data_IF_411369986234
#
_entry.id   IF_411369986234
#
_cell.length_a   1.000
_cell.length_b   1.000
_cell.length_c   1.000
_cell.angle_alpha   90.00
_cell.angle_beta   90.00
_cell.angle_gamma   90.00
#
_symmetry.space_group_name_H-M   'P 1'
#
loop_
_entity.id
_entity.type
_entity.pdbx_description
1 polymer ?
#
# COMPACT_ATOMS: atom_id res chain seq x y z
N UNK A 1 -35.39 -30.88 -47.12
CA UNK A 1 -33.75 -31.65 -47.08
C UNK A 1 -33.07 -30.11 -47.02
N UNK A 2 -32.69 -29.12 -46.66
CA UNK A 2 -31.67 -28.18 -46.82
C UNK A 2 -30.51 -28.85 -45.80
N UNK A 3 -29.78 -28.83 -47.14
CA UNK A 3 -28.28 -29.39 -46.95
C UNK A 3 -27.47 -28.64 -46.20
N UNK A 4 -27.04 -29.29 -45.29
CA UNK A 4 -25.97 -28.27 -43.87
C UNK A 4 -24.59 -28.51 -44.95
N UNK A 5 -24.57 -26.77 -45.03
CA UNK A 5 -23.40 -26.69 -45.76
C UNK A 5 -22.23 -27.10 -44.77
N UNK A 6 -21.38 -27.71 -45.43
CA UNK A 6 -19.79 -28.27 -44.39
C UNK A 6 -19.32 -26.79 -43.46
N UNK A 7 -19.82 -26.32 -42.62
CA UNK A 7 -19.45 -25.28 -41.72
C UNK A 7 -17.97 -25.40 -41.27
N UNK A 8 -17.74 -26.58 -40.89
CA UNK A 8 -16.16 -27.41 -40.45
C UNK A 8 -15.61 -26.89 -41.41
N UNK A 9 -15.47 -27.85 -42.51
CA UNK A 9 -15.04 -27.93 -43.72
C UNK A 9 -14.54 -26.20 -44.72
N UNK A 10 -15.52 -25.33 -44.66
CA UNK A 10 -15.72 -23.73 -44.93
C UNK A 10 -14.78 -23.30 -43.82
N UNK A 11 -14.85 -23.79 -42.41
CA UNK A 11 -13.89 -23.18 -41.32
C UNK A 11 -12.33 -23.03 -41.64
N UNK A 12 -12.08 -24.59 -41.57
CA UNK A 12 -10.87 -24.72 -42.04
C UNK A 12 -10.04 -24.69 -43.14
N UNK A 13 -11.18 -24.62 -44.04
CA UNK A 13 -10.34 -23.67 -45.86
C UNK A 13 -10.34 -22.25 -45.55
N UNK A 14 -11.19 -21.94 -44.45
CA UNK A 14 -10.86 -20.09 -44.36
C UNK A 14 -9.88 -19.78 -43.72
N UNK A 15 -9.61 -21.00 -42.53
CA UNK A 15 -8.78 -20.85 -41.58
C UNK A 15 -7.34 -20.94 -42.52
N UNK A 16 -6.77 -22.39 -43.46
CA UNK A 16 -5.99 -22.17 -44.12
C UNK A 16 -5.77 -21.45 -45.03
N UNK A 17 -7.01 -20.49 -45.34
CA UNK A 17 -6.54 -19.58 -46.64
C UNK A 17 -6.23 -17.83 -46.27
N UNK A 18 -6.47 -18.09 -44.81
CA UNK A 18 -5.18 -16.87 -43.91
C UNK A 18 -4.54 -16.96 -43.01
N UNK A 19 -4.02 -18.55 -43.12
CA UNK A 19 -2.70 -18.56 -42.94
C UNK A 19 -1.45 -18.72 -43.54
N UNK A 20 -1.41 -18.31 -45.09
CA UNK A 20 -0.42 -18.04 -46.03
C UNK A 20 -0.42 -16.96 -45.94
N UNK A 21 0.59 -16.02 -46.72
CA UNK A 21 0.81 -14.72 -47.17
C UNK A 21 1.19 -15.09 -48.81
N UNK A 22 0.49 -14.05 -49.08
CA UNK A 22 0.89 -13.89 -51.08
C UNK A 22 2.00 -13.55 -51.59
N UNK A 23 3.18 -13.45 -50.44
CA UNK A 23 4.96 -12.88 -50.71
C UNK A 23 5.57 -13.99 -50.11
N UNK A 24 6.25 -14.67 -51.25
CA UNK A 24 7.88 -15.53 -50.99
C UNK A 24 7.80 -16.41 -50.31
N UNK A 25 7.18 -17.97 -50.17
CA UNK A 25 7.54 -19.07 -49.88
C UNK A 25 6.66 -19.89 -48.67
N UNK A 26 6.39 -20.54 -48.88
CA UNK A 26 5.19 -21.66 -48.17
C UNK A 26 5.82 -21.44 -46.94
N UNK A 27 6.03 -20.22 -46.17
CA UNK A 27 6.14 -20.53 -44.70
C UNK A 27 4.51 -20.48 -44.04
N UNK A 28 4.18 -21.39 -42.91
CA UNK A 28 3.36 -21.20 -42.17
C UNK A 28 3.12 -19.74 -41.54
N UNK A 29 2.76 -18.78 -41.56
CA UNK A 29 3.05 -17.99 -40.52
C UNK A 29 2.45 -17.71 -38.87
N UNK A 30 1.25 -18.40 -39.24
CA UNK A 30 0.63 -18.24 -37.62
C UNK A 30 1.16 -19.48 -36.57
N UNK A 31 1.65 -20.41 -37.25
CA UNK A 31 2.56 -21.45 -36.49
C UNK A 31 3.86 -21.09 -35.72
N UNK A 32 4.55 -20.47 -36.94
CA UNK A 32 5.74 -19.80 -36.71
C UNK A 32 5.93 -19.06 -35.36
N UNK A 33 4.97 -17.77 -35.70
CA UNK A 33 4.77 -16.59 -34.69
C UNK A 33 4.07 -17.31 -33.32
N UNK A 34 3.47 -18.34 -33.32
CA UNK A 34 3.28 -19.29 -32.06
C UNK A 34 4.15 -19.52 -30.98
N UNK A 35 5.11 -20.80 -32.01
CA UNK A 35 6.11 -21.46 -31.75
C UNK A 35 7.42 -20.39 -30.83
N UNK A 36 8.12 -19.18 -31.80
CA UNK A 36 8.30 -18.17 -31.45
C UNK A 36 8.22 -17.36 -29.78
N UNK A 37 6.72 -17.15 -29.82
CA UNK A 37 6.00 -16.81 -28.49
C UNK A 37 6.53 -17.74 -27.60
N UNK A 38 6.89 -19.16 -27.97
CA UNK A 38 6.80 -20.16 -26.99
C UNK A 38 8.21 -20.14 -26.26
N UNK A 39 8.99 -19.74 -27.31
CA UNK A 39 10.95 -19.47 -26.89
C UNK A 39 11.28 -18.34 -26.48
N UNK A 40 10.16 -17.16 -26.31
CA UNK A 40 9.83 -16.18 -25.41
C UNK A 40 9.82 -16.90 -24.42
N UNK A 41 8.32 -17.19 -23.82
CA UNK A 41 8.03 -17.77 -22.43
C UNK A 41 8.68 -18.82 -22.03
N UNK A 42 9.70 -19.49 -22.49
CA UNK A 42 10.65 -20.07 -22.01
C UNK A 42 11.77 -19.34 -22.00
N UNK A 43 12.28 -18.46 -22.84
CA UNK A 43 13.41 -17.48 -21.67
C UNK A 43 12.65 -16.50 -20.62
N UNK A 44 11.72 -16.53 -20.52
CA UNK A 44 11.01 -15.56 -19.11
C UNK A 44 10.57 -16.53 -18.06
N UNK A 45 10.37 -17.43 -18.42
CA UNK A 45 10.43 -18.45 -17.40
C UNK A 45 11.52 -18.89 -16.90
N UNK A 46 12.43 -18.93 -17.65
CA UNK A 46 13.83 -19.33 -17.13
C UNK A 46 14.46 -18.25 -16.57
N UNK A 47 14.60 -17.23 -16.52
CA UNK A 47 14.64 -15.91 -15.78
C UNK A 47 14.04 -15.98 -14.62
N UNK A 48 12.52 -16.07 -14.32
CA UNK A 48 11.77 -16.39 -13.38
C UNK A 48 12.56 -17.15 -12.42
N UNK A 49 12.85 -18.66 -13.09
CA UNK A 49 13.39 -19.90 -12.03
C UNK A 49 14.86 -19.17 -11.54
N UNK A 50 15.78 -18.51 -12.37
CA UNK A 50 16.85 -17.67 -11.73
C UNK A 50 17.04 -17.24 -10.88
N UNK A 51 15.41 -15.98 -10.37
CA UNK A 51 15.07 -15.17 -9.35
C UNK A 51 14.96 -16.27 -8.27
N UNK A 52 13.71 -16.75 -8.67
CA UNK A 52 12.67 -17.55 -7.19
C UNK A 52 13.43 -18.67 -6.88
N UNK A 53 14.32 -19.64 -7.98
CA UNK A 53 14.43 -20.99 -7.50
C UNK A 53 13.51 -21.72 -7.69
N UNK A 54 13.80 -23.04 -7.91
CA UNK A 54 12.44 -23.95 -8.22
C UNK A 54 11.75 -25.22 -7.01
N UNK A 55 12.19 -24.43 -6.07
CA UNK A 55 11.75 -25.22 -4.94
C UNK A 55 10.13 -25.48 -4.85
N UNK A 56 9.18 -24.12 -5.53
CA UNK A 56 8.16 -24.37 -5.25
C UNK A 56 7.44 -25.72 -6.13
N UNK A 57 8.33 -26.17 -6.65
CA UNK A 57 7.76 -27.30 -7.75
C UNK A 57 7.71 -28.91 -6.70
N UNK A 58 8.28 -28.53 -6.40
CA UNK A 58 8.82 -29.73 -5.38
C UNK A 58 7.22 -30.04 -4.03
N UNK A 59 6.48 -28.32 -3.66
CA UNK A 59 6.01 -27.96 -2.36
C UNK A 59 4.51 -28.57 -3.37
N UNK A 60 4.82 -27.91 -5.19
CA UNK A 60 3.18 -28.02 -5.78
C UNK A 60 2.78 -29.44 -5.79
N UNK A 61 3.79 -30.46 -6.13
CA UNK A 61 3.68 -31.94 -6.50
C UNK A 61 3.46 -32.53 -4.73
N UNK A 62 3.05 -32.11 -3.69
CA UNK A 62 2.71 -32.46 -2.78
C UNK A 62 1.81 -31.87 -2.10
N UNK A 63 1.30 -31.16 -3.14
CA UNK A 63 0.02 -30.12 -3.07
C UNK A 63 0.03 -29.12 -1.89
N UNK A 64 0.91 -28.43 -1.41
CA UNK A 64 1.34 -27.47 -0.92
C UNK A 64 1.52 -26.19 -1.77
N UNK A 65 0.56 -25.80 -2.35
CA UNK A 65 0.50 -25.01 -3.54
C UNK A 65 0.49 -23.52 -2.23
N UNK A 66 0.03 -23.11 -1.59
CA UNK A 66 0.08 -22.06 -0.65
C UNK A 66 0.97 -22.01 0.17
N UNK A 67 1.55 -22.84 0.83
CA UNK A 67 3.21 -22.45 1.40
C UNK A 67 4.22 -22.14 0.30
N UNK A 68 4.32 -22.48 -0.87
CA UNK A 68 5.25 -22.54 -2.01
C UNK A 68 5.13 -20.91 -2.59
N UNK A 69 3.75 -20.40 -2.31
CA UNK A 69 3.55 -19.31 -2.49
C UNK A 69 4.43 -18.16 -1.53
N UNK A 70 3.92 -18.45 -0.44
CA UNK A 70 4.26 -17.82 1.04
C UNK A 70 5.90 -17.73 0.98
N UNK A 71 6.14 -18.66 0.63
CA UNK A 71 7.88 -18.95 0.67
C UNK A 71 8.05 -17.88 -0.21
N UNK A 72 8.30 -18.14 -1.67
CA UNK A 72 8.27 -17.28 -2.74
C UNK A 72 8.04 -15.28 -2.44
N UNK A 73 6.68 -15.92 -1.82
CA UNK A 73 6.73 -14.24 -1.52
C UNK A 73 7.21 -13.52 -0.39
N UNK A 74 7.67 -14.51 0.44
CA UNK A 74 8.36 -13.88 1.46
C UNK A 74 9.87 -13.67 1.24
N UNK A 75 10.43 -14.17 0.39
CA UNK A 75 11.56 -14.15 -0.41
C UNK A 75 11.76 -12.54 -0.92
N UNK A 76 10.95 -12.57 -2.14
CA UNK A 76 10.40 -11.26 -3.01
C UNK A 76 10.01 -9.75 -2.38
N UNK A 77 9.70 -9.92 -1.01
CA UNK A 77 9.63 -9.08 -0.14
C UNK A 77 10.51 -9.56 1.10
N UNK A 78 12.12 -9.40 1.30
CA UNK A 78 12.42 -9.90 2.59
C UNK A 78 12.92 -8.53 2.84
N UNK A 79 13.02 -7.99 4.09
CA UNK A 79 12.63 -6.93 4.96
C UNK A 79 14.41 -6.48 4.94
N UNK A 80 15.57 -7.94 4.50
CA UNK A 80 16.49 -7.61 4.94
C UNK A 80 17.31 -6.90 3.20
N UNK A 81 16.55 -6.81 2.22
CA UNK A 81 16.72 -6.49 0.51
C UNK A 81 16.13 -5.32 0.10
N UNK A 82 15.30 -4.48 1.25
CA UNK A 82 14.93 -3.45 0.94
C UNK A 82 16.25 -2.17 0.54
N UNK A 83 15.70 -1.07 -0.69
CA UNK A 83 16.05 0.03 -1.00
C UNK A 83 16.19 0.90 -0.26
N UNK A 84 16.96 2.10 -0.55
CA UNK A 84 16.80 3.44 -0.01
C UNK A 84 15.23 4.26 0.51
N UNK A 85 14.27 3.64 -0.61
CA UNK A 85 13.22 4.04 -0.72
C UNK A 85 11.49 3.21 0.13
N UNK A 86 12.76 2.08 1.14
CA UNK A 86 11.63 1.06 1.22
C UNK A 86 10.96 0.44 0.66
N UNK A 87 11.50 0.29 -0.75
CA UNK A 87 11.09 -0.66 -1.82
C UNK A 87 11.61 -1.85 -1.93
N UNK A 88 10.77 -2.87 -2.49
CA UNK A 88 11.70 -4.54 -2.49
C UNK A 88 12.17 -4.33 -4.11
N UNK A 89 13.41 -4.55 -4.39
CA UNK A 89 13.90 -4.75 -5.39
C UNK A 89 13.58 -6.01 -6.74
N UNK A 90 14.02 -7.06 -5.69
CA UNK A 90 13.08 -8.08 -6.29
C UNK A 90 11.96 -8.24 -6.47
N UNK A 91 10.90 -8.00 -6.29
CA UNK A 91 9.45 -7.86 -5.75
C UNK A 91 9.29 -7.06 -7.17
N UNK A 92 10.18 -5.68 -7.55
CA UNK A 92 9.74 -5.25 -8.80
C UNK A 92 10.31 -6.02 -10.16
N UNK A 93 11.23 -6.63 -9.86
CA UNK A 93 12.29 -7.02 -10.94
C UNK A 93 10.76 -8.49 -11.66
N UNK A 94 10.70 -9.17 -10.22
CA UNK A 94 9.85 -9.86 -10.51
C UNK A 94 8.77 -9.63 -11.37
N UNK A 95 7.90 -8.90 -10.94
CA UNK A 95 6.44 -8.29 -11.22
C UNK A 95 6.66 -7.62 -12.78
N UNK A 96 7.66 -6.96 -13.07
CA UNK A 96 8.53 -6.49 -14.70
C UNK A 96 8.45 -8.03 -15.28
N UNK A 97 8.96 -8.93 -15.04
CA UNK A 97 9.39 -9.93 -15.94
C UNK A 97 7.68 -11.02 -15.82
N UNK A 98 7.26 -11.29 -14.76
CA UNK A 98 5.78 -12.02 -14.83
C UNK A 98 5.50 -11.11 -15.71
N UNK A 99 4.98 -10.13 -15.57
CA UNK A 99 4.09 -9.04 -16.42
C UNK A 99 4.57 -9.52 -17.97
N UNK A 100 5.90 -9.46 -18.09
CA UNK A 100 6.14 -10.12 -19.64
C UNK A 100 5.79 -11.33 -20.43
N UNK A 101 5.88 -12.51 -19.00
CA UNK A 101 5.82 -13.50 -18.92
C UNK A 101 4.31 -14.09 -19.39
N UNK A 102 3.32 -12.53 -18.88
CA UNK A 102 1.78 -13.16 -19.23
C UNK A 102 1.18 -12.83 -20.49
N UNK A 103 1.93 -11.80 -21.02
CA UNK A 103 1.95 -11.08 -22.23
C UNK A 103 2.40 -11.96 -23.03
N UNK A 104 3.65 -12.65 -23.35
CA UNK A 104 3.99 -13.70 -23.85
C UNK A 104 2.64 -15.02 -24.33
N UNK A 105 2.37 -15.31 -23.13
CA UNK A 105 1.81 -16.61 -22.52
C UNK A 105 0.68 -16.12 -23.65
N UNK A 106 -0.07 -15.24 -23.20
CA UNK A 106 -1.14 -14.63 -24.30
C UNK A 106 -1.20 -15.42 -25.86
N UNK A 107 -0.40 -15.15 -26.47
CA UNK A 107 0.39 -15.02 -27.60
C UNK A 107 0.88 -16.15 -27.58
N UNK A 108 1.42 -17.19 -26.71
CA UNK A 108 1.60 -18.60 -26.99
C UNK A 108 0.65 -19.48 -26.39
N UNK A 109 -0.42 -19.87 -25.77
CA UNK A 109 -0.95 -20.42 -25.32
C UNK A 109 -1.76 -22.06 -26.15
N UNK A 110 -2.08 -20.93 -27.40
CA UNK A 110 -2.44 -22.08 -28.02
C UNK A 110 -1.43 -22.93 -29.05
N UNK A 111 -0.45 -23.18 -29.03
CA UNK A 111 0.33 -23.63 -28.65
C UNK A 111 0.50 -25.18 -28.64
N UNK A 112 0.63 -26.38 -28.96
CA UNK A 112 0.77 -27.88 -28.78
C UNK A 112 1.49 -27.90 -27.47
N UNK A 113 3.04 -27.07 -27.88
CA UNK A 113 4.23 -27.60 -26.53
C UNK A 113 4.01 -26.49 -25.43
N UNK A 114 2.16 -25.20 -25.29
CA UNK A 114 2.19 -24.78 -24.42
C UNK A 114 2.07 -25.51 -23.19
N UNK A 115 1.28 -26.82 -23.22
CA UNK A 115 1.29 -27.13 -21.57
C UNK A 115 2.29 -27.52 -21.05
N UNK A 116 3.49 -27.59 -21.50
CA UNK A 116 4.87 -27.85 -20.76
C UNK A 116 4.99 -26.81 -19.69
N UNK A 117 4.55 -25.28 -20.41
CA UNK A 117 5.08 -24.20 -19.22
C UNK A 117 4.14 -23.76 -18.71
N UNK A 118 2.51 -24.06 -18.75
CA UNK A 118 1.45 -23.80 -18.25
C UNK A 118 1.42 -24.01 -16.63
N UNK A 119 1.65 -24.57 -15.76
CA UNK A 119 1.99 -24.79 -14.44
C UNK A 119 2.76 -23.53 -13.75
N UNK A 120 4.11 -23.27 -14.92
CA UNK A 120 5.42 -21.86 -14.28
C UNK A 120 4.13 -20.83 -14.67
N UNK A 121 3.76 -20.51 -15.73
CA UNK A 121 2.80 -18.95 -15.90
C UNK A 121 1.41 -19.36 -14.95
N UNK A 122 0.96 -20.43 -14.72
CA UNK A 122 -0.05 -19.82 -13.33
C UNK A 122 0.81 -19.69 -12.36
N UNK A 123 1.73 -20.88 -11.46
CA UNK A 123 1.99 -20.15 -10.40
C UNK A 123 2.88 -18.84 -10.43
N UNK A 124 3.26 -17.95 -11.32
CA UNK A 124 3.88 -17.10 -11.33
C UNK A 124 3.30 -15.62 -11.96
N UNK A 125 1.96 -16.25 -12.44
CA UNK A 125 0.70 -14.93 -12.27
C UNK A 125 0.15 -14.98 -10.86
N UNK A 126 -0.03 -16.28 -10.65
CA UNK A 126 -0.76 -16.04 -9.11
C UNK A 126 -0.05 -15.05 -7.63
N UNK A 127 1.60 -15.38 -8.13
CA UNK A 127 2.65 -14.69 -7.18
C UNK A 127 2.42 -13.58 -7.62
N UNK A 128 2.48 -12.93 -8.67
CA UNK A 128 1.86 -11.57 -9.32
C UNK A 128 0.93 -10.86 -8.38
N UNK A 129 -0.14 -11.57 -9.22
CA UNK A 129 -1.34 -10.96 -8.59
C UNK A 129 -1.08 -11.10 -6.83
N UNK A 130 -0.86 -11.62 -6.26
CA UNK A 130 -0.55 -10.93 -4.54
C UNK A 130 0.24 -10.21 -4.58
N UNK A 131 1.65 -9.56 -5.51
CA UNK A 131 2.50 -8.56 -5.02
C UNK A 131 1.93 -7.57 -5.61
N UNK A 132 1.18 -7.48 -6.70
CA UNK A 132 0.43 -6.24 -7.10
C UNK A 132 -0.65 -5.37 -5.99
N UNK A 133 -1.23 -6.57 -5.18
CA UNK A 133 -2.03 -6.31 -4.06
C UNK A 133 -1.20 -5.67 -3.02
N UNK A 134 -0.44 -6.27 -2.72
CA UNK A 134 0.10 -6.18 -1.35
C UNK A 134 0.99 -4.85 -1.69
N UNK A 135 0.90 -3.98 -2.51
CA UNK A 135 1.72 -3.06 -3.08
C UNK A 135 0.83 -2.35 -3.77
N UNK A 136 -0.10 -2.36 -3.67
CA UNK A 136 -1.15 -1.19 -3.43
C UNK A 136 -1.94 -0.72 -2.28
N UNK A 137 -1.46 -2.20 -1.02
CA UNK A 137 -1.87 -1.84 -0.01
C UNK A 137 -0.93 -1.06 0.60
N UNK A 138 0.55 -1.09 0.42
CA UNK A 138 1.17 -0.27 0.70
C UNK A 138 1.53 1.14 0.65
N UNK A 139 0.91 1.41 -0.69
CA UNK A 139 1.12 2.87 -0.97
C UNK A 139 -0.19 3.32 -0.64
N UNK A 140 -1.11 2.53 -0.28
CA UNK A 140 -2.31 3.39 0.57
C UNK A 140 -2.34 3.23 1.78
N UNK A 141 -1.27 2.72 2.32
CA UNK A 141 -0.92 2.17 4.06
C UNK A 141 0.12 3.86 4.21
N UNK A 142 1.06 4.00 3.18
CA UNK A 142 2.04 5.33 3.13
C UNK A 142 1.10 6.53 2.58
N UNK A 143 0.22 6.81 2.29
CA UNK A 143 -1.00 7.76 2.00
C UNK A 143 -0.47 7.87 0.42
N UNK A 144 0.15 7.18 -0.33
CA UNK A 144 0.45 7.66 -1.91
C UNK A 144 -0.65 6.98 -2.73
N UNK A 145 -0.75 8.25 -3.61
CA UNK A 145 -1.97 7.43 -4.63
C UNK A 145 -1.56 6.10 -5.66
N UNK A 146 -2.19 5.03 -6.01
CA UNK A 146 -2.22 4.07 -6.85
C UNK A 146 -1.69 4.28 -8.47
N UNK A 147 -0.86 3.77 -8.64
CA UNK A 147 -0.48 4.33 -10.06
C UNK A 147 -1.34 3.78 -10.85
N UNK A 148 -1.86 4.27 -12.31
CA UNK A 148 -2.54 3.90 -13.25
C UNK A 148 -2.47 2.22 -13.55
N UNK A 149 -1.10 1.84 -13.54
CA UNK A 149 -0.41 0.46 -14.17
C UNK A 149 -1.39 -0.56 -13.02
N UNK A 150 -1.57 -0.17 -11.46
CA UNK A 150 -1.85 -0.93 -10.48
C UNK A 150 -2.99 -0.63 -10.74
N UNK A 151 -4.30 0.34 -11.04
CA UNK A 151 -5.42 0.42 -10.96
C UNK A 151 -5.87 -0.32 -12.30
N UNK A 152 -5.55 -0.30 -13.09
CA UNK A 152 -5.77 -1.46 -14.35
C UNK A 152 -5.68 -2.63 -14.19
N UNK A 153 -4.44 -3.04 -13.28
CA UNK A 153 -3.97 -4.37 -13.17
C UNK A 153 -5.44 -5.63 -11.97
N UNK A 154 -5.59 -4.18 -10.89
CA UNK A 154 -6.75 -4.39 -9.76
C UNK A 154 -7.82 -4.53 -10.40
N UNK A 155 -8.44 -3.93 -11.63
CA UNK A 155 -9.38 -3.62 -12.09
C UNK A 155 -9.51 -5.45 -13.18
N UNK A 156 -8.47 -5.56 -13.87
CA UNK A 156 -8.27 -7.13 -14.39
C UNK A 156 -8.36 -8.08 -13.52
N UNK A 157 -7.96 -8.12 -12.03
CA UNK A 157 -7.95 -9.43 -11.42
C UNK A 157 -9.30 -8.90 -10.54
N UNK A 158 -10.43 -8.00 -10.61
CA UNK A 158 -11.87 -8.13 -10.62
C UNK A 158 -12.51 -8.43 -11.27
N UNK A 159 -12.35 -8.31 -12.58
CA UNK A 159 -13.13 -8.57 -13.40
C UNK A 159 -12.91 -10.30 -13.39
N UNK A 160 -11.87 -10.80 -13.01
CA UNK A 160 -11.51 -12.11 -13.42
C UNK A 160 -11.81 -12.83 -11.78
N UNK A 161 -12.49 -11.72 -10.98
CA UNK A 161 -12.56 -12.79 -9.97
C UNK A 161 -14.43 -12.35 -9.34
N UNK A 162 -15.12 -12.57 -10.41
CA UNK A 162 -16.38 -12.49 -9.61
C UNK A 162 -17.12 -13.73 -8.91
N UNK A 163 -15.85 -14.66 -8.74
CA UNK A 163 -15.84 -15.78 -6.87
C UNK A 163 -15.16 -14.68 -6.05
N UNK A 164 -15.43 -14.12 -4.98
CA UNK A 164 -14.85 -13.77 -3.54
C UNK A 164 -13.40 -13.44 -3.82
N UNK A 165 -13.07 -12.07 -4.06
CA UNK A 165 -12.01 -11.78 -3.82
C UNK A 165 -11.72 -10.70 -2.78
N UNK A 166 -11.89 -10.91 -1.42
CA UNK A 166 -11.32 -9.55 -0.51
C UNK A 166 -10.37 -9.45 -0.62
N UNK A 167 -9.61 -8.75 -0.23
CA UNK A 167 -8.15 -7.62 -0.23
C UNK A 167 -7.56 -8.64 0.99
N UNK A 168 -6.77 -9.56 0.42
CA UNK A 168 -6.20 -10.73 1.41
C UNK A 168 -5.58 -10.12 2.61
N UNK A 169 -6.03 -10.56 3.74
CA UNK A 169 -6.25 -10.84 4.85
C UNK A 169 -4.54 -11.81 4.73
N UNK A 170 -3.55 -11.27 4.91
CA UNK A 170 -2.33 -12.14 5.01
C UNK A 170 -2.06 -13.12 6.40
N UNK A 171 -2.58 -12.35 7.40
CA UNK A 171 -3.33 -13.15 8.60
C UNK A 171 -3.75 -14.46 8.02
N UNK A 172 -4.95 -14.26 7.79
CA UNK A 172 -5.93 -15.18 6.77
C UNK A 172 -4.81 -16.31 6.13
N UNK A 173 -3.87 -15.49 5.42
CA UNK A 173 -3.18 -17.02 4.73
C UNK A 173 -1.65 -17.16 5.01
N UNK A 174 -1.42 -16.53 6.38
CA UNK A 174 -0.54 -17.75 7.46
C UNK A 174 -1.79 -18.64 8.58
N UNK A 175 -2.81 -18.96 8.21
CA UNK A 175 -3.52 -19.10 9.31
C UNK A 175 -4.03 -18.29 10.56
N UNK A 176 -3.79 -17.28 10.24
CA UNK A 176 -4.39 -16.44 11.64
C UNK A 176 -5.54 -15.56 11.77
N UNK A 177 -6.19 -15.29 12.48
CA UNK A 177 -7.07 -14.33 12.31
C UNK A 177 -6.41 -12.83 13.01
N UNK A 178 -7.16 -12.32 11.70
CA UNK A 178 -6.90 -10.77 12.04
C UNK A 178 -6.83 -10.21 13.08
N UNK A 179 -5.60 -9.82 14.04
CA UNK A 179 -5.68 -9.29 15.70
C UNK A 179 -6.43 -8.04 15.35
N UNK A 180 -7.67 -7.64 16.16
CA UNK A 180 -7.90 -6.18 16.53
C UNK A 180 -6.83 -5.42 17.31
N UNK A 181 -6.35 -4.17 16.53
CA UNK A 181 -5.31 -3.23 16.93
C UNK A 181 -5.03 -3.40 18.94
N UNK A 182 -6.53 -3.50 19.27
CA UNK A 182 -7.04 -3.39 20.57
C UNK A 182 -6.74 -4.39 21.39
N UNK A 183 -6.60 -5.34 20.91
CA UNK A 183 -6.71 -6.33 21.47
C UNK A 183 -5.36 -7.62 21.16
N UNK A 184 -4.33 -6.84 20.47
CA UNK A 184 -3.06 -7.50 19.92
C UNK A 184 -1.88 -7.25 20.85
N UNK A 185 -1.83 -8.83 21.15
CA UNK A 185 -0.88 -9.26 22.29
C UNK A 185 0.21 -10.14 21.77
N UNK A 186 1.27 -10.39 22.17
CA UNK A 186 2.78 -11.44 21.80
C UNK A 186 2.25 -12.67 21.72
N UNK A 187 0.99 -13.51 22.65
CA UNK A 187 0.72 -14.19 22.79
C UNK A 187 -0.59 -14.60 21.71
N UNK A 188 -1.68 -13.66 21.24
CA UNK A 188 -2.40 -13.30 20.36
C UNK A 188 -1.90 -13.75 18.93
N UNK A 189 -0.81 -13.29 18.31
CA UNK A 189 0.80 -13.64 17.51
C UNK A 189 0.89 -15.13 17.16
N UNK A 190 0.83 -15.60 18.08
CA UNK A 190 0.77 -17.08 18.38
C UNK A 190 2.34 -17.35 17.66
N UNK A 191 3.30 -17.08 18.22
CA UNK A 191 4.76 -17.59 17.21
C UNK A 191 5.71 -18.63 17.59
N UNK A 192 4.64 -19.66 17.43
CA UNK A 192 4.86 -20.73 16.71
C UNK A 192 4.67 -21.43 15.43
N UNK A 193 4.84 -20.34 14.56
CA UNK A 193 5.56 -20.67 13.32
C UNK A 193 6.86 -21.06 13.23
N UNK A 194 6.86 -22.37 12.43
CA UNK A 194 8.12 -22.82 12.61
C UNK A 194 8.76 -22.23 11.20
N UNK A 195 8.56 -21.67 10.42
CA UNK A 195 8.95 -21.01 8.99
C UNK A 195 9.46 -19.68 9.03
N UNK A 196 10.20 -19.30 8.86
CA UNK A 196 11.06 -17.88 9.10
C UNK A 196 10.30 -17.01 7.78
N UNK A 197 9.70 -18.06 6.91
CA UNK A 197 9.13 -17.04 6.08
C UNK A 197 7.62 -16.26 5.88
N UNK A 198 6.78 -16.95 6.95
CA UNK A 198 5.89 -16.63 7.66
C UNK A 198 6.00 -15.41 8.74
N UNK A 199 6.88 -16.01 9.49
CA UNK A 199 7.37 -14.47 9.85
C UNK A 199 7.60 -12.93 9.42
N UNK A 200 8.32 -13.60 8.57
CA UNK A 200 8.77 -12.02 7.51
C UNK A 200 7.42 -11.37 6.94
N UNK A 201 6.63 -12.04 7.06
CA UNK A 201 5.26 -11.74 5.93
C UNK A 201 4.48 -11.23 6.89
N UNK A 202 4.48 -12.02 8.51
CA UNK A 202 3.77 -10.80 9.68
C UNK A 202 4.36 -9.79 9.72
N UNK A 203 5.66 -9.71 9.75
CA UNK A 203 6.43 -8.24 10.58
C UNK A 203 5.87 -7.31 9.29
N UNK A 204 5.96 -7.76 8.01
CA UNK A 204 5.61 -6.70 6.75
C UNK A 204 4.10 -6.30 7.25
N UNK A 205 2.96 -7.42 7.45
CA UNK A 205 1.82 -7.02 7.14
C UNK A 205 1.56 -6.09 8.46
N UNK A 206 1.75 -6.31 9.98
CA UNK A 206 1.53 -5.61 11.21
C UNK A 206 2.23 -4.32 10.88
N UNK A 207 3.69 -4.03 10.47
CA UNK A 207 4.65 -2.64 9.84
C UNK A 207 2.92 -1.64 8.84
N UNK A 208 2.64 -2.58 7.95
CA UNK A 208 1.52 -1.90 6.78
C UNK A 208 0.08 -1.62 7.76
N UNK A 209 -0.21 -2.33 8.54
CA UNK A 209 -1.69 -2.58 9.66
C UNK A 209 -1.56 -0.91 10.11
N UNK A 210 -0.48 -1.05 11.33
CA UNK A 210 0.19 0.35 11.97
C UNK A 210 0.22 1.40 11.21
N UNK A 211 1.02 1.29 9.91
CA UNK A 211 0.95 2.56 9.42
C UNK A 211 -0.52 2.99 8.74
N UNK A 212 -1.24 2.26 8.81
CA UNK A 212 -2.60 2.45 8.02
C UNK A 212 -3.66 2.67 9.49
N UNK A 213 -3.58 2.27 10.40
CA UNK A 213 -3.89 2.82 11.72
C UNK A 213 -3.88 3.77 12.03
N UNK A 214 -2.28 4.29 11.96
CA UNK A 214 -1.50 5.32 12.36
C UNK A 214 -2.31 6.37 11.60
N UNK A 215 -2.80 6.83 10.37
CA UNK A 215 -3.37 7.89 9.77
C UNK A 215 -4.82 7.82 10.48
N UNK A 216 -5.42 6.49 10.37
CA UNK A 216 -6.71 6.34 11.02
C UNK A 216 -7.00 7.10 12.32
N UNK A 217 -5.62 7.34 13.12
CA UNK A 217 -5.64 7.58 14.48
C UNK A 217 -5.40 8.95 14.38
N UNK A 218 -4.43 9.13 13.62
CA UNK A 218 -4.20 10.48 13.98
C UNK A 218 -4.90 11.66 13.05
N UNK A 219 -5.63 10.81 11.65
CA UNK A 219 -6.49 11.94 10.60
C UNK A 219 -5.75 12.86 10.02
N UNK A 220 -5.95 14.15 10.31
CA UNK A 220 -5.33 15.10 9.70
C UNK A 220 -4.39 15.91 10.55
N UNK A 221 -4.13 14.98 11.67
CA UNK A 221 -2.96 15.42 12.29
C UNK A 221 -1.45 15.29 11.82
N UNK A 222 -0.84 15.70 10.92
CA UNK A 222 0.99 15.51 10.23
C UNK A 222 1.43 15.44 11.13
N UNK A 223 1.79 16.34 11.82
CA UNK A 223 2.88 16.03 13.08
C UNK A 223 2.83 14.88 13.36
N UNK A 224 1.78 14.73 14.00
CA UNK A 224 1.96 13.02 14.69
C UNK A 224 1.92 11.87 13.74
N UNK A 225 1.22 11.76 12.84
CA UNK A 225 1.29 10.71 11.42
C UNK A 225 2.94 10.86 10.82
N UNK A 226 3.25 11.76 10.91
CA UNK A 226 5.02 11.49 10.65
C UNK A 226 5.84 11.12 12.05
N UNK A 227 5.47 11.37 12.99
CA UNK A 227 6.35 10.73 14.45
C UNK A 227 6.22 9.17 14.17
N UNK A 228 4.59 9.10 14.30
CA UNK A 228 4.60 7.77 14.32
C UNK A 228 4.91 7.24 12.60
N UNK A 229 5.05 7.33 11.43
CA UNK A 229 5.64 6.84 10.33
C UNK A 229 7.14 6.62 10.55
N UNK A 230 7.95 7.61 10.97
CA UNK A 230 9.27 7.92 11.43
C UNK A 230 10.07 6.87 12.32
N UNK A 231 9.25 6.31 13.14
CA UNK A 231 9.17 5.47 14.44
C UNK A 231 8.98 4.63 13.54
N UNK A 232 8.24 3.97 13.00
CA UNK A 232 7.63 2.75 12.59
C UNK A 232 9.43 2.23 11.29
N UNK A 233 9.76 3.46 10.67
CA UNK A 233 10.26 3.32 9.69
C UNK A 233 12.15 2.96 10.79
N UNK A 234 12.35 3.32 11.62
CA UNK A 234 13.84 3.57 12.53
C UNK A 234 13.34 1.91 12.97
N UNK A 235 12.31 1.75 13.41
CA UNK A 235 11.90 0.48 14.42
C UNK A 235 12.37 -1.17 13.00
N UNK A 236 11.97 -0.32 11.92
CA UNK A 236 12.09 -1.87 9.97
C UNK A 236 13.49 -1.48 10.21
N UNK A 237 13.84 -0.08 9.93
CA UNK A 237 15.18 -0.34 9.73
C UNK A 237 16.29 -0.62 10.81
N UNK A 238 16.49 -0.56 11.84
CA UNK A 238 17.17 -1.53 13.16
C UNK A 238 16.91 -2.85 12.93
N UNK A 239 15.68 -3.61 12.36
CA UNK A 239 15.05 -4.79 11.84
C UNK A 239 16.10 -5.26 10.59
N UNK A 240 15.60 -4.49 9.61
CA UNK A 240 16.44 -4.76 8.18
C UNK A 240 18.12 -4.77 8.79
N UNK A 241 17.97 -4.07 9.38
CA UNK A 241 20.05 -4.12 9.53
C UNK A 241 20.31 -4.79 10.90
N UNK A 242 19.35 -6.18 10.88
CA UNK A 242 19.65 -6.92 11.56
C UNK A 242 19.87 -6.81 13.92
N UNK A 243 19.86 -5.42 13.73
CA UNK A 243 20.40 -4.88 15.03
C UNK A 243 19.01 -5.61 15.86
N UNK A 244 17.82 -6.13 15.09
CA UNK A 244 16.73 -6.84 16.08
C UNK A 244 16.72 -7.93 15.95
N UNK A 245 16.28 -9.20 16.65
CA UNK A 245 14.79 -10.29 15.98
C UNK A 245 13.71 -9.91 15.67
N UNK A 246 13.66 -11.12 14.92
CA UNK A 246 12.23 -10.97 14.75
C UNK A 246 11.17 -10.98 15.60
N UNK A 247 11.64 -11.53 17.24
CA UNK A 247 10.36 -11.84 18.07
C UNK A 247 10.40 -10.12 18.90
N UNK A 248 11.69 -9.56 18.71
CA UNK A 248 11.95 -8.30 19.50
C UNK A 248 11.25 -7.36 18.16
N UNK A 249 11.81 -7.20 16.85
CA UNK A 249 10.45 -6.08 16.23
C UNK A 249 9.11 -6.51 16.65
N UNK A 250 8.73 -7.56 16.44
CA UNK A 250 7.24 -7.58 16.70
C UNK A 250 6.48 -7.18 17.98
N UNK A 251 7.62 -7.65 19.01
CA UNK A 251 7.08 -7.02 20.40
C UNK A 251 7.24 -5.17 20.45
N UNK A 252 8.15 -4.88 19.78
CA UNK A 252 8.32 -3.25 19.70
C UNK A 252 6.59 -2.30 18.74
N UNK A 253 6.66 -3.45 17.93
CA UNK A 253 5.82 -3.12 17.10
C UNK A 253 3.99 -3.10 17.61
N UNK A 254 3.74 -4.12 18.71
CA UNK A 254 2.58 -4.20 19.35
C UNK A 254 2.99 -2.87 20.53
N UNK A 255 3.95 -2.94 21.28
CA UNK A 255 4.14 -1.67 22.26
C UNK A 255 3.51 -0.29 21.23
N UNK A 256 4.18 -0.36 19.86
CA UNK A 256 3.97 0.65 19.32
C UNK A 256 2.46 1.16 18.44
N UNK A 257 1.48 -0.09 18.25
CA UNK A 257 0.30 -0.59 18.42
C UNK A 257 -0.78 0.24 19.43
N UNK A 258 -0.06 -0.06 20.96
CA UNK A 258 -0.86 0.51 22.13
C UNK A 258 -0.96 1.89 21.90
N UNK A 259 0.25 2.87 21.61
CA UNK A 259 0.30 3.96 21.48
C UNK A 259 -0.34 4.71 20.00
N UNK A 260 -0.85 4.10 19.14
CA UNK A 260 -1.68 4.29 18.24
C UNK A 260 -2.77 4.30 18.92
N UNK A 261 -3.53 3.32 19.58
CA UNK A 261 -5.04 2.90 19.87
C UNK A 261 -4.89 4.01 21.01
N UNK A 262 -4.31 4.10 22.03
CA UNK A 262 -4.12 5.58 23.01
C UNK A 262 -4.45 7.22 21.99
N UNK A 263 -3.40 6.93 21.09
CA UNK A 263 -3.95 8.57 20.26
C UNK A 263 -5.32 8.52 19.68
N UNK A 264 -5.87 7.77 19.04
CA UNK A 264 -7.33 7.67 18.85
C UNK A 264 -7.99 7.93 19.83
N UNK A 265 -8.12 7.89 20.95
CA UNK A 265 -8.48 8.13 22.11
C UNK A 265 -7.75 9.59 23.49
N UNK A 266 -6.87 10.16 22.38
CA UNK A 266 -6.33 11.30 23.33
C UNK A 266 -7.09 12.16 22.93
N UNK A 267 -8.25 12.85 22.25
CA UNK A 267 -9.08 13.73 22.33
C UNK A 267 -9.99 13.91 23.30
N UNK A 268 -10.33 12.51 23.95
CA UNK A 268 -11.50 12.59 25.98
C UNK A 268 -10.20 13.09 26.57
N UNK A 269 -8.46 13.28 26.97
CA UNK A 269 -8.23 13.74 27.78
C UNK A 269 -8.40 15.08 28.04
N UNK A 270 -9.12 15.59 27.16
CA UNK A 270 -9.28 17.02 27.06
C UNK A 270 -10.66 17.50 28.33
N UNK A 271 -10.76 18.37 28.68
CA UNK A 271 -11.87 19.05 29.27
C UNK A 271 -12.16 19.96 28.93
N UNK A 272 -13.35 20.80 27.64
CA UNK A 272 -13.77 19.49 27.29
C UNK A 272 -12.76 18.95 26.47
N UNK A 273 -13.81 17.44 25.63
CA UNK A 273 -13.01 16.77 24.81
C UNK A 273 -12.72 17.55 23.36
N UNK A 274 -11.46 17.21 22.65
CA UNK A 274 -10.73 17.80 21.55
C UNK A 274 -11.51 16.68 20.30
N UNK A 275 -11.56 17.49 19.04
CA UNK A 275 -11.91 16.38 18.28
C UNK A 275 -10.58 16.47 17.18
N UNK A 276 -10.65 14.99 16.27
CA UNK A 276 -8.96 15.12 15.78
C UNK A 276 -8.72 16.27 14.67
N UNK A 277 -9.44 16.98 14.62
CA UNK A 277 -9.13 18.28 13.68
C UNK A 277 -8.46 19.67 14.86
N UNK A 278 -9.26 19.54 16.00
CA UNK A 278 -8.67 20.39 17.12
C UNK A 278 -7.35 19.94 17.76
N UNK A 279 -7.35 18.61 17.45
CA UNK A 279 -5.65 17.92 17.82
C UNK A 279 -4.70 18.30 17.06
N UNK A 280 -4.93 18.59 15.69
CA UNK A 280 -3.87 18.87 14.50
C UNK A 280 -3.27 20.13 14.67
N UNK A 281 -4.13 21.12 15.20
CA UNK A 281 -4.20 22.33 15.48
C UNK A 281 -3.11 22.17 16.79
N UNK A 282 -3.67 21.62 17.74
CA UNK A 282 -3.14 21.64 19.06
C UNK A 282 -1.64 21.08 18.88
N UNK A 283 -0.78 19.94 18.49
CA UNK A 283 0.28 19.37 17.86
C UNK A 283 0.97 20.56 17.32
N UNK A 284 0.36 21.21 16.43
CA UNK A 284 0.85 22.10 15.50
C UNK A 284 1.10 23.32 16.42
N UNK A 285 0.96 24.06 17.21
CA UNK A 285 1.15 24.35 18.48
C UNK A 285 1.99 24.21 19.56
N UNK A 286 2.23 23.02 19.76
CA UNK A 286 3.22 22.24 20.75
C UNK A 286 4.02 22.95 20.37
N UNK A 287 4.47 22.10 18.88
CA UNK A 287 5.99 21.21 18.48
C UNK A 287 7.11 22.62 18.00
N UNK A 288 5.87 24.15 17.70
CA UNK A 288 6.54 25.23 16.90
C UNK A 288 7.08 26.01 17.91
N UNK A 289 7.33 25.30 19.86
CA UNK A 289 8.44 25.96 20.73
C UNK A 289 7.95 25.51 21.99
N UNK A 290 8.42 25.51 22.95
CA UNK A 290 8.65 25.31 24.27
C UNK A 290 7.26 26.05 24.59
N UNK A 291 5.88 25.83 23.67
CA UNK A 291 4.68 26.01 24.61
C UNK A 291 3.95 25.59 25.41
N UNK A 292 4.19 23.95 25.15
CA UNK A 292 3.63 23.11 26.37
C UNK A 292 4.00 23.17 27.96
N UNK A 293 5.73 23.89 27.50
CA UNK A 293 7.03 24.21 28.86
C UNK A 293 6.29 25.41 29.36
N UNK A 294 5.57 26.53 29.14
CA UNK A 294 5.23 27.69 29.17
C UNK A 294 3.74 27.67 29.59
N UNK A 295 3.17 27.17 28.59
CA UNK A 295 1.57 27.31 28.80
C UNK A 295 0.93 26.01 29.28
N UNK A 296 -0.29 26.80 30.22
CA UNK A 296 -0.88 25.46 30.17
C UNK A 296 -1.90 24.52 28.91
N UNK A 297 -1.94 22.65 28.83
CA UNK A 297 -2.30 22.31 27.87
C UNK A 297 -3.96 22.64 28.12
N UNK A 298 -4.40 23.02 28.56
CA UNK A 298 -6.06 23.84 28.89
C UNK A 298 -5.95 24.75 28.02
N UNK A 299 -5.40 25.82 27.92
CA UNK A 299 -4.59 27.65 27.33
C UNK A 299 -4.76 26.85 25.42
N UNK A 300 -3.69 25.74 25.19
CA UNK A 300 -3.71 25.36 23.82
C UNK A 300 -4.82 24.70 23.18
N UNK A 301 -5.38 24.06 24.40
CA UNK A 301 -6.37 23.36 23.73
C UNK A 301 -7.45 24.48 23.16
N UNK A 302 -7.90 25.27 24.25
CA UNK A 302 -8.85 26.37 23.74
C UNK A 302 -8.26 27.08 22.69
N UNK A 303 -7.30 27.23 22.48
CA UNK A 303 -6.40 28.41 20.96
C UNK A 303 -6.70 27.67 19.92
N UNK A 304 -6.68 25.80 19.90
CA UNK A 304 -6.65 24.92 18.89
C UNK A 304 -8.71 25.14 18.44
N UNK A 305 -9.22 24.69 19.78
CA UNK A 305 -11.05 25.24 19.52
C UNK A 305 -10.87 26.27 18.50
N UNK A 306 -10.72 27.36 19.19
CA UNK A 306 -10.92 29.21 18.76
C UNK A 306 -10.48 29.31 17.16
N UNK A 307 -9.12 28.43 17.08
CA UNK A 307 -8.74 28.50 15.44
C UNK A 307 -9.80 27.50 14.46
N UNK A 308 -9.97 26.29 15.10
CA UNK A 308 -10.95 25.38 14.21
C UNK A 308 -12.19 26.04 13.60
N UNK A 309 -13.23 26.71 14.85
CA UNK A 309 -14.25 27.51 15.09
C UNK A 309 -13.81 28.75 14.37
N UNK A 310 -13.10 29.72 13.93
CA UNK A 310 -12.68 30.44 12.96
C UNK A 310 -12.71 30.03 11.90
N UNK A 311 -11.84 29.40 11.92
CA UNK A 311 -11.76 28.60 10.00
C UNK A 311 -13.17 27.81 9.41
N UNK A 312 -13.72 27.33 10.49
CA UNK A 312 -15.06 27.03 10.23
C UNK A 312 -15.67 27.99 9.16
N UNK A 313 -16.15 29.41 10.22
CA UNK A 313 -16.27 30.11 9.91
C UNK A 313 -16.07 30.81 8.38
N UNK A 314 -14.89 30.78 8.41
CA UNK A 314 -14.35 32.04 7.03
C UNK A 314 -13.58 30.68 6.30
N UNK A 315 -13.90 29.29 6.26
CA UNK A 315 -13.71 28.40 5.08
C UNK A 315 -14.81 28.45 4.13
N UNK A 316 -15.72 28.89 4.58
CA UNK A 316 -16.97 29.54 3.08
C UNK A 316 -16.52 30.04 2.19
N UNK A 317 -15.41 30.79 2.33
CA UNK A 317 -14.74 31.59 1.74
C UNK A 317 -13.56 31.32 0.79
N UNK A 318 -13.03 30.90 -0.43
CA UNK A 318 -12.26 30.50 -0.92
C UNK A 318 -10.84 31.38 -1.03
N UNK A 319 -9.89 30.80 0.60
CA UNK A 319 -8.86 31.79 1.19
C UNK A 319 -7.32 31.37 0.32
N UNK A 320 -7.73 30.42 0.01
CA UNK A 320 -6.36 29.75 -0.66
C UNK A 320 -5.79 30.46 -1.86
N UNK A 321 -7.12 31.15 -2.67
CA UNK A 321 -6.87 31.59 -3.78
C UNK A 321 -6.76 33.18 -3.93
N UNK A 322 -7.78 34.05 -2.41
CA UNK A 322 -7.35 34.97 -1.70
C UNK A 322 -6.67 35.39 -1.09
N UNK A 323 -5.91 36.27 -1.29
CA UNK A 323 -4.71 37.01 -0.56
C UNK A 323 -5.08 38.19 0.55
N UNK A 324 -6.52 38.63 0.37
CA UNK A 324 -6.97 39.81 1.18
C UNK A 324 -7.92 38.91 2.24
N UNK A 325 -8.43 37.51 2.04
CA UNK A 325 -9.32 36.81 2.92
C UNK A 325 -7.69 36.46 3.96
N UNK A 326 -6.94 35.91 3.38
CA UNK A 326 -5.48 34.91 3.69
C UNK A 326 -5.02 36.30 4.28
N UNK A 327 -4.76 37.25 4.57
CA UNK A 327 -4.59 38.37 5.17
C UNK A 327 -4.94 38.29 6.40
N UNK A 328 -6.41 38.80 6.09
CA UNK A 328 -7.29 39.02 7.31
C UNK A 328 -7.52 37.84 8.19
N UNK A 329 -7.13 36.61 8.04
CA UNK A 329 -7.21 35.10 8.39
C UNK A 329 -5.91 35.11 9.25
N UNK A 330 -4.18 35.63 9.17
CA UNK A 330 -3.48 35.64 9.35
C UNK A 330 -3.63 36.78 10.58
N UNK A 331 -4.06 38.05 10.38
CA UNK A 331 -4.30 39.19 11.34
C UNK A 331 -4.90 38.58 12.30
N UNK A 332 -6.32 37.31 12.13
CA UNK A 332 -7.15 37.01 13.58
C UNK A 332 -6.41 35.78 13.83
N UNK A 333 -5.44 35.13 13.08
CA UNK A 333 -4.13 34.11 14.35
C UNK A 333 -3.98 34.75 15.22
N UNK A 334 -3.34 35.76 14.92
CA UNK A 334 -2.33 36.63 15.27
C UNK A 334 -2.58 37.16 16.64
N UNK A 335 -3.79 37.84 16.35
CA UNK A 335 -4.73 38.69 17.50
C UNK A 335 -5.39 37.49 18.22
N UNK A 336 -5.39 36.74 18.00
CA UNK A 336 -5.76 34.83 19.43
C UNK A 336 -4.37 34.61 19.99
N UNK A 337 -3.53 34.74 19.45
CA UNK A 337 -2.62 34.14 20.18
C UNK A 337 -1.94 34.64 21.03
N UNK A 338 -1.80 36.30 20.56
CA UNK A 338 -1.82 37.53 21.52
C UNK A 338 -2.67 37.46 22.83
N UNK A 339 -4.18 37.25 22.13
CA UNK A 339 -5.38 37.00 23.53
C UNK A 339 -4.69 36.30 24.45
N UNK A 340 -4.04 34.51 24.02
CA UNK A 340 -3.75 33.48 24.81
C UNK A 340 -2.61 33.73 25.32
N UNK A 341 -1.57 34.71 25.43
CA UNK A 341 -0.56 35.24 25.93
C UNK A 341 0.47 34.47 25.25
N UNK A 342 0.71 33.82 23.90
CA UNK A 342 1.19 33.01 23.35
C UNK A 342 2.98 33.48 23.08
N UNK A 343 4.00 33.16 23.23
CA UNK A 343 4.91 33.75 23.27
C UNK A 343 5.67 34.86 21.95
N UNK A 344 5.92 35.88 22.10
CA UNK A 344 5.83 36.67 21.43
C UNK A 344 6.92 35.94 20.15
N UNK A 345 8.08 35.67 20.33
CA UNK A 345 9.21 35.64 19.69
C UNK A 345 8.53 33.76 18.97
N UNK A 346 7.62 33.61 19.24
CA UNK A 346 7.36 31.79 18.51
C UNK A 346 6.08 32.33 17.66
N UNK A 347 5.45 33.23 18.27
CA UNK A 347 4.11 33.82 17.37
C UNK A 347 4.08 33.83 15.65
N UNK A 348 4.69 34.08 15.42
CA UNK A 348 5.11 34.40 13.82
C UNK A 348 5.59 33.42 12.65
N UNK A 349 5.95 32.31 13.58
CA UNK A 349 6.46 31.04 13.37
C UNK A 349 5.36 30.20 13.46
N UNK A 350 4.45 30.06 14.26
CA UNK A 350 3.16 29.23 14.87
C UNK A 350 2.12 29.91 13.75
N UNK A 351 2.25 31.47 13.61
CA UNK A 351 1.33 31.97 12.53
C UNK A 351 1.06 31.06 11.21
N UNK A 352 2.63 30.94 10.64
CA UNK A 352 3.01 29.96 9.07
C UNK A 352 2.63 28.65 9.33
N UNK A 353 2.81 27.64 10.29
CA UNK A 353 2.42 26.37 10.19
C UNK A 353 0.95 26.24 10.45
N UNK A 354 0.16 27.12 11.32
CA UNK A 354 -1.22 27.09 11.28
C UNK A 354 -1.58 26.95 10.00
N UNK A 355 -1.52 27.99 9.29
CA UNK A 355 -1.87 28.67 7.94
C UNK A 355 -1.56 27.04 7.30
N UNK A 356 -0.51 26.63 7.08
CA UNK A 356 0.10 25.31 6.33
C UNK A 356 -0.63 24.08 6.86
N UNK A 357 -1.18 23.89 8.09
CA UNK A 357 -2.21 23.12 8.31
C UNK A 357 -3.56 23.42 7.88
N UNK A 358 -4.12 24.65 8.08
CA UNK A 358 -5.00 25.48 7.20
C UNK A 358 -5.49 24.69 5.70
N UNK A 359 -4.40 25.42 5.11
CA UNK A 359 -4.45 24.98 3.35
C UNK A 359 -4.32 23.32 3.12
N UNK A 360 -4.73 22.50 3.95
CA UNK A 360 -4.32 21.13 3.97
C UNK A 360 -6.13 20.87 4.20
N UNK A 361 -7.21 21.48 5.29
CA UNK A 361 -8.12 21.36 5.61
C UNK A 361 -9.41 21.52 4.60
N UNK A 362 -8.30 22.72 3.71
CA UNK A 362 -9.39 24.01 2.58
C UNK A 362 -10.15 22.92 1.97
N UNK A 363 -9.44 21.36 1.19
CA UNK A 363 -10.37 20.97 0.70
C UNK A 363 -11.50 20.02 0.91
N UNK A 364 -11.70 19.57 2.16
CA UNK A 364 -12.62 18.81 2.91
C UNK A 364 -13.46 19.88 2.91
N UNK A 365 -13.34 20.82 3.54
CA UNK A 365 -14.20 22.22 3.98
C UNK A 365 -15.24 23.29 3.00
N UNK A 366 -14.71 22.86 2.08
CA UNK A 366 -14.92 23.15 0.46
C UNK A 366 -15.95 22.55 0.22
N UNK A 367 -15.69 21.38 -0.08
CA UNK A 367 -16.94 19.78 0.11
C UNK A 367 -17.65 19.63 0.70
N UNK A 368 -17.63 20.31 2.03
CA UNK A 368 -18.30 19.96 3.04
C UNK A 368 -19.37 21.37 3.48
N UNK A 369 -18.95 22.46 2.96
CA UNK A 369 -19.91 24.03 2.51
C UNK A 369 -20.41 24.24 1.68
#
# INVERSE_FOLDING_TARGET
>A
MVAYAPLIDNLQAAIAEFTKSSSTGDEKVIGQNIEEALVIVRGFVEKLNALTGEEWRKLEAIGEQRQARLQLLAKLRNPHTVDENERYPLAKEFNSTAGKLARAWALASGSPNANEYRSDVRFYSDVRNQLIKMEAADRRANGEPLSEEIITLLSQLAVDSTASSQVIDVYGEIGRELPNLQDLNIEALNLRSRDESETALLIDALRRDLLQESRNATGNNEVRAKQFSERIRELMNRYTNQQLTSAEVIAELIELSKEIVAESNRGEQFSPPLSNDELAFYDVMDTNGSAGELLEDDVLAQIARKLVTALRRDAKTDWTVRDDVRAKLRRSIRTLLRKHKYPPEQRNEAVVLVLEQMERFAPRWSEAA
#
